data_IF_791300415666
#
_entry.id   IF_791300415666
#
_cell.length_a   1.000
_cell.length_b   1.000
_cell.length_c   1.000
_cell.angle_alpha   90.00
_cell.angle_beta   90.00
_cell.angle_gamma   90.00
#
_symmetry.space_group_name_H-M   'P 1'
#
loop_
_entity.id
_entity.type
_entity.pdbx_description
1 polymer ?
#
# COMPACT_ATOMS: atom_id res chain seq x y z
N UNK A 1 4.24 7.42 -0.37
CA UNK A 1 3.45 6.23 -0.12
C UNK A 1 3.52 5.82 1.34
N UNK A 2 2.47 5.15 1.82
CA UNK A 2 2.41 4.71 3.21
C UNK A 2 1.70 3.36 3.32
N UNK A 3 2.39 2.38 3.89
CA UNK A 3 1.82 1.04 4.07
C UNK A 3 0.68 1.07 5.08
N UNK A 4 0.66 2.10 5.92
CA UNK A 4 -0.37 2.24 6.94
C UNK A 4 -1.57 2.99 6.38
N UNK A 5 -1.35 3.79 5.35
CA UNK A 5 -2.41 4.57 4.74
C UNK A 5 -2.10 4.88 3.27
N UNK A 6 -2.01 3.82 2.45
CA UNK A 6 -1.71 3.95 1.03
C UNK A 6 -2.86 4.58 0.24
N UNK A 7 -2.64 5.80 -0.24
CA UNK A 7 -3.66 6.51 -1.00
C UNK A 7 -4.03 5.75 -2.27
N UNK A 8 -3.04 5.10 -2.87
CA UNK A 8 -3.25 4.34 -4.10
C UNK A 8 -3.40 2.85 -3.79
N UNK A 9 -4.47 2.25 -4.29
CA UNK A 9 -4.73 0.84 -4.08
C UNK A 9 -3.51 -0.01 -4.43
N UNK A 10 -2.79 0.41 -5.47
CA UNK A 10 -1.60 -0.31 -5.90
C UNK A 10 -0.55 -0.35 -4.81
N UNK A 11 -0.41 0.77 -4.09
CA UNK A 11 0.56 0.86 -3.01
C UNK A 11 0.22 -0.10 -1.88
N UNK A 12 -1.06 -0.14 -1.50
CA UNK A 12 -1.52 -1.01 -0.44
C UNK A 12 -1.14 -2.47 -0.72
N UNK A 13 -1.34 -2.89 -1.97
CA UNK A 13 -1.02 -4.25 -2.37
C UNK A 13 0.49 -4.51 -2.30
N UNK A 14 1.27 -3.55 -2.78
CA UNK A 14 2.72 -3.67 -2.76
C UNK A 14 3.25 -3.69 -1.34
N UNK A 15 2.68 -2.85 -0.48
CA UNK A 15 3.09 -2.77 0.91
C UNK A 15 2.59 -3.98 1.70
N UNK A 16 1.44 -4.52 1.28
CA UNK A 16 0.86 -5.68 1.95
C UNK A 16 1.62 -6.94 1.60
N UNK A 17 2.22 -6.97 0.42
CA UNK A 17 2.98 -8.12 -0.03
C UNK A 17 2.24 -9.42 0.26
N UNK A 18 1.02 -9.53 -0.28
CA UNK A 18 0.20 -10.71 -0.07
C UNK A 18 0.51 -11.77 -1.13
N UNK A 19 0.94 -12.94 -0.68
#
# INVERSE_FOLDING_TARGET
CNCKAPETALCARRCQQHX
#
